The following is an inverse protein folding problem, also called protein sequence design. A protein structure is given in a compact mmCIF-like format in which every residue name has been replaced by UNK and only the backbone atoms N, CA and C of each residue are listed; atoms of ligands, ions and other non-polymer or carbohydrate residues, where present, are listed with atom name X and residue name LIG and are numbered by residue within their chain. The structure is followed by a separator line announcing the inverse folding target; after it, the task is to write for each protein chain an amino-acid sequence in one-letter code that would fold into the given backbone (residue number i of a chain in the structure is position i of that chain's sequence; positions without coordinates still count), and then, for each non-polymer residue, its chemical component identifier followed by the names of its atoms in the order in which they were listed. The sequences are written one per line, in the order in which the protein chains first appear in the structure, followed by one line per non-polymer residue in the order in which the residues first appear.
data_IF_458437158671
#
_entry.id   IF_458437158671
#
_cell.length_a   1.000
_cell.length_b   1.000
_cell.length_c   1.000
_cell.angle_alpha   90.00
_cell.angle_beta   90.00
_cell.angle_gamma   90.00
#
_symmetry.space_group_name_H-M   'P 1'
#
loop_
_entity.id
_entity.type
_entity.pdbx_description
1 polymer ?
#
# COMPACT_ATOMS: atom_id res chain seq x y z
N UNK A 1 23.51 17.07 1.41
CA UNK A 1 22.28 15.75 0.74
C UNK A 1 21.54 15.38 1.90
N UNK A 2 20.19 15.50 1.51
CA UNK A 2 19.18 15.30 2.02
C UNK A 2 18.51 13.77 2.57
N UNK A 3 18.82 13.31 3.44
CA UNK A 3 18.40 12.18 3.86
C UNK A 3 17.14 12.01 4.04
N UNK A 4 16.17 11.76 4.00
CA UNK A 4 14.38 11.71 4.67
C UNK A 4 14.51 10.46 5.09
N UNK A 5 14.31 10.44 6.18
CA UNK A 5 14.12 9.59 6.71
C UNK A 5 12.45 9.27 7.23
N UNK A 6 12.06 8.04 6.45
CA UNK A 6 10.74 8.19 5.83
C UNK A 6 10.62 7.24 7.61
N UNK A 7 10.01 7.87 8.54
CA UNK A 7 9.10 7.90 9.66
C UNK A 7 7.75 7.66 9.50
N UNK A 8 7.67 6.03 9.73
CA UNK A 8 6.15 5.57 9.35
C UNK A 8 4.99 6.02 10.13
N UNK A 9 3.98 7.09 9.35
CA UNK A 9 3.15 8.04 10.14
C UNK A 9 2.07 7.03 10.61
N UNK A 10 2.06 6.24 10.31
CA UNK A 10 0.68 5.15 10.61
C UNK A 10 0.40 4.04 10.79
N UNK A 11 0.69 3.07 11.49
CA UNK A 11 0.64 1.54 11.01
C UNK A 11 -0.69 0.85 11.45
N UNK A 12 -2.11 1.39 10.84
CA UNK A 12 -3.21 0.29 10.69
C UNK A 12 -3.05 -1.56 10.22
N UNK A 13 -3.48 -2.40 10.86
CA UNK A 13 -3.66 -3.86 10.70
C UNK A 13 -4.87 -4.26 11.19
N UNK A 14 -5.47 -4.15 9.74
CA UNK A 14 -6.68 -5.34 9.96
C UNK A 14 -6.55 -7.00 9.30
N UNK A 15 -7.21 -7.56 10.06
CA UNK A 15 -7.72 -9.07 10.04
C UNK A 15 -8.69 -9.34 9.37
N UNK A 16 -8.10 -10.42 8.66
CA UNK A 16 -9.58 -10.77 8.09
C UNK A 16 -10.89 -10.19 7.03
N UNK A 17 -10.23 -9.78 6.16
CA UNK A 17 -10.64 -8.82 5.22
C UNK A 17 -11.53 -9.46 4.34
N UNK A 18 -13.18 -9.20 4.62
CA UNK A 18 -13.96 -10.19 3.28
C UNK A 18 -14.30 -9.46 2.27
N UNK A 19 -13.57 -8.02 1.89
CA UNK A 19 -14.21 -6.90 0.91
C UNK A 19 -13.09 -7.14 0.38
N UNK A 20 -12.56 -6.68 -1.33
CA UNK A 20 -11.80 -6.84 -2.16
C UNK A 20 -10.80 -5.62 -1.76
N UNK A 21 -9.78 -5.71 -1.99
CA UNK A 21 -8.61 -4.77 -1.79
C UNK A 21 -8.64 -3.72 -2.16
N UNK A 22 -8.93 -3.26 -3.16
CA UNK A 22 -9.61 -2.30 -4.21
C UNK A 22 -10.85 -1.90 -3.66
N UNK A 23 -11.95 -2.19 -3.13
CA UNK A 23 -12.73 -1.93 -2.60
C UNK A 23 -13.02 -1.29 -1.15
N UNK A 24 -11.82 -2.31 -0.25
CA UNK A 24 -11.77 -1.19 0.71
C UNK A 24 -11.04 -0.18 0.64
N UNK A 25 -9.77 0.08 -0.43
CA UNK A 25 -8.98 0.79 -0.93
C UNK A 25 -10.55 1.99 -0.99
N UNK A 26 -10.69 2.15 -2.14
CA UNK A 26 -11.51 2.91 -2.46
C UNK A 26 -12.75 3.47 -1.43
N UNK A 27 -13.45 2.60 -0.87
CA UNK A 27 -14.23 3.14 0.23
C UNK A 27 -14.11 3.60 1.92
N UNK A 28 -12.36 3.17 2.55
CA UNK A 28 -12.07 3.36 3.28
C UNK A 28 -11.05 4.25 3.82
N UNK A 29 -10.06 3.92 2.79
CA UNK A 29 -8.41 4.41 2.90
C UNK A 29 -8.15 5.22 2.26
N UNK A 30 -8.97 5.42 0.56
CA UNK A 30 -8.77 7.11 -0.06
C UNK A 30 -8.54 8.06 0.19
N UNK A 31 -9.80 8.23 1.06
CA UNK A 31 -10.18 9.62 1.78
C UNK A 31 -9.35 10.05 3.14
N UNK A 32 -9.23 9.00 3.79
CA UNK A 32 -8.18 9.35 4.94
C UNK A 32 -6.93 9.45 4.53
N UNK A 33 -6.23 8.50 3.48
CA UNK A 33 -4.99 9.28 3.11
C UNK A 33 -4.84 10.85 2.25
N UNK A 34 -5.90 11.21 1.32
CA UNK A 34 -6.05 12.39 0.61
C UNK A 34 -6.03 13.66 2.29
N UNK A 35 -7.05 13.47 3.21
CA UNK A 35 -6.91 13.79 4.31
C UNK A 35 -5.57 14.39 4.97
N UNK A 36 -4.66 12.95 4.83
CA UNK A 36 -3.51 13.24 5.64
C UNK A 36 -2.63 13.70 4.56
N UNK A 37 -3.05 13.96 3.21
CA UNK A 37 -1.55 14.58 2.01
C UNK A 37 -2.45 16.27 2.35
N UNK A 38 -3.67 16.47 1.92
CA UNK A 38 -3.79 17.85 2.72
C UNK A 38 -3.25 18.66 3.73
N UNK A 39 -3.09 18.03 4.68
CA UNK A 39 -2.92 18.47 6.31
C UNK A 39 -1.30 18.88 5.77
N UNK A 40 -0.73 18.72 5.02
CA UNK A 40 0.66 18.67 4.55
C UNK A 40 0.92 19.62 3.28
N UNK A 41 2.25 20.11 3.42
CA UNK A 41 2.02 21.16 1.46
C UNK A 41 3.13 19.91 0.67
N UNK A 42 2.44 18.78 0.39
CA UNK A 42 3.09 17.34 -0.55
C UNK A 42 2.44 17.18 -1.15
N UNK A 43 2.80 16.42 -2.96
CA UNK A 43 1.64 15.80 -3.47
C UNK A 43 2.40 14.42 -3.30
N UNK A 44 1.12 13.89 -4.00
CA UNK A 44 1.70 12.53 -3.61
C UNK A 44 2.77 12.07 -5.00
N UNK A 45 3.49 11.22 -4.04
CA UNK A 45 4.95 10.93 -5.73
C UNK A 45 4.47 8.83 -5.86
N UNK A 46 4.71 8.33 -5.54
CA UNK A 46 4.51 7.41 -5.50
C UNK A 46 4.02 6.06 -3.94
N UNK A 47 2.88 5.33 -4.62
CA UNK A 47 2.68 4.33 -3.58
C UNK A 47 3.30 2.85 -4.19
N UNK A 48 3.76 2.37 -3.12
CA UNK A 48 4.47 1.28 -2.89
C UNK A 48 3.60 -0.12 -2.59
N UNK A 49 3.28 -0.71 -3.56
CA UNK A 49 2.61 -1.95 -2.94
C UNK A 49 3.44 -3.34 -2.33
N UNK A 50 3.43 -3.84 -1.45
CA UNK A 50 4.24 -4.91 -1.23
C UNK A 50 3.48 -5.83 -0.54
N UNK A 51 3.16 -7.33 -1.65
CA UNK A 51 2.88 -8.39 -1.07
C UNK A 51 3.43 -9.18 -0.70
N UNK A 52 3.17 -9.88 0.84
CA UNK A 52 4.09 -11.00 1.17
C UNK A 52 3.27 -12.00 1.87
N UNK A 53 3.64 -13.45 2.41
CA UNK A 53 3.63 -14.37 2.82
C UNK A 53 4.05 -14.53 4.16
N UNK A 54 3.24 -14.64 5.07
CA UNK A 54 3.74 -15.20 6.68
C UNK A 54 4.97 -16.18 6.42
N UNK A 55 5.24 -17.06 5.80
CA UNK A 55 6.12 -17.73 5.23
C UNK A 55 7.06 -17.30 4.83
N UNK A 56 8.51 -17.46 4.92
CA UNK A 56 10.03 -16.76 4.11
C UNK A 56 10.40 -17.58 2.74
N UNK A 57 9.54 -18.31 2.77
CA UNK A 57 9.59 -19.55 1.48
C UNK A 57 9.19 -19.11 0.36
N UNK A 58 8.27 -18.17 0.33
CA UNK A 58 7.62 -16.88 -0.49
C UNK A 58 8.39 -15.61 -1.04
N UNK A 59 9.42 -15.06 -1.73
CA UNK A 59 9.79 -13.90 -1.74
C UNK A 59 8.65 -12.65 -2.07
N UNK A 60 8.87 -11.77 -1.62
CA UNK A 60 7.83 -10.55 -1.40
C UNK A 60 7.56 -9.62 -2.30
N UNK A 61 6.72 -9.71 -3.10
CA UNK A 61 6.64 -8.94 -4.54
C UNK A 61 6.23 -8.02 -4.26
N UNK A 62 7.20 -6.83 -4.73
CA UNK A 62 7.28 -4.90 -4.84
C UNK A 62 6.24 -4.61 -5.91
N UNK A 63 5.63 -3.73 -5.59
CA UNK A 63 4.82 -2.95 -7.05
C UNK A 63 5.10 -1.81 -7.10
N UNK A 64 5.50 -0.92 -7.35
CA UNK A 64 5.62 0.72 -7.35
C UNK A 64 4.68 1.21 -8.48
N UNK A 65 3.75 2.29 -8.10
CA UNK A 65 2.44 3.14 -9.05
C UNK A 65 3.21 3.96 -8.53
N UNK A 66 2.18 5.28 -10.00
CA UNK A 66 2.57 6.53 -9.76
C UNK A 66 1.26 7.30 -8.56
N UNK A 67 1.63 8.02 -8.20
CA UNK A 67 1.02 8.84 -7.17
C UNK A 67 0.09 7.79 -6.43
N UNK A 68 -1.40 8.10 -5.88
CA UNK A 68 -2.03 7.05 -5.49
C UNK A 68 -2.50 6.23 -6.42
N UNK A 69 -2.18 6.14 -7.48
CA UNK A 69 -2.96 5.18 -8.83
C UNK A 69 -2.60 3.85 -8.85
N UNK A 70 -3.20 2.54 -7.56
CA UNK A 70 -3.22 1.80 -7.82
C UNK A 70 -3.72 1.26 -9.09
N UNK A 71 -3.29 0.18 -9.19
CA UNK A 71 -3.56 -0.94 -10.30
C UNK A 71 -4.12 -2.01 -9.69
N UNK A 72 -4.91 -1.82 -8.83
CA UNK A 72 -5.85 -3.20 -8.34
C UNK A 72 -6.22 -4.39 -8.88
N UNK A 73 -6.18 -4.86 -9.79
CA UNK A 73 -6.43 -6.09 -11.34
C UNK A 73 -5.19 -6.88 -11.06
N UNK A 74 -3.61 -5.47 -10.92
CA UNK A 74 -2.36 -6.46 -10.66
C UNK A 74 -2.58 -6.96 -8.99
N UNK A 75 -2.55 -6.25 -7.95
CA UNK A 75 -2.75 -6.81 -7.17
C UNK A 75 -3.51 -8.17 -6.55
N UNK A 76 -4.43 -8.15 -7.35
CA UNK A 76 -5.53 -8.61 -6.61
C UNK A 76 -5.45 -10.27 -7.67
N UNK A 77 -4.96 -10.23 -9.06
CA UNK A 77 -4.17 -11.20 -9.74
C UNK A 77 -3.18 -12.56 -9.21
N UNK A 78 -2.28 -11.35 -8.22
CA UNK A 78 -0.99 -11.52 -7.42
C UNK A 78 -1.83 -13.04 -6.07
N UNK A 79 -2.76 -11.87 -5.85
CA UNK A 79 -3.39 -12.58 -4.31
C UNK A 79 -4.38 -13.64 -5.15
N UNK A 80 -4.57 -13.78 -5.83
CA UNK A 80 -5.65 -14.73 -6.62
C UNK A 80 -4.75 -16.38 -6.71
N UNK A 81 -3.14 -15.94 -7.12
CA UNK A 81 -2.71 -16.97 -7.78
C UNK A 81 -1.90 -17.44 -6.31
N UNK A 82 -1.79 -16.76 -4.84
CA UNK A 82 -1.57 -17.20 -3.87
C UNK A 82 -2.64 -17.40 -3.10
N UNK A 83 -3.93 -17.76 -3.84
CA UNK A 83 -5.06 -18.51 -3.03
C UNK A 83 -5.04 -19.52 -2.18
N UNK A 84 -4.38 -20.52 -3.14
CA UNK A 84 -3.93 -21.57 -2.65
C UNK A 84 -3.25 -21.94 -1.26
N UNK A 85 -2.52 -20.52 -1.03
CA UNK A 85 -1.29 -20.58 0.41
C UNK A 85 -2.39 -20.27 1.60
N UNK A 86 -3.33 -19.91 1.58
CA UNK A 86 -4.49 -19.67 2.14
C UNK A 86 -4.98 -21.17 2.99
N UNK A 87 -5.16 -21.77 2.07
CA UNK A 87 -5.75 -23.30 2.43
C UNK A 87 -4.88 -24.32 2.93
N UNK A 88 -2.94 -23.63 2.88
CA UNK A 88 -2.81 -24.55 4.10
C UNK A 88 -2.00 -23.51 5.19
N UNK A 89 -2.90 -22.65 5.70
CA UNK A 89 -2.30 -22.27 6.82
C UNK A 89 -1.82 -20.95 7.17
N UNK A 90 -1.17 -20.60 5.78
CA UNK A 90 -0.50 -19.41 5.09
C UNK A 90 -1.39 -17.74 5.51
N UNK A 91 -0.88 -16.95 5.72
CA UNK A 91 -1.22 -15.65 5.97
C UNK A 91 -1.02 -14.60 4.80
N UNK A 92 -2.02 -14.45 3.89
CA UNK A 92 -1.44 -12.95 2.78
C UNK A 92 -1.08 -11.63 3.43
N UNK A 93 -0.31 -11.28 3.52
CA UNK A 93 -0.34 -9.84 4.08
C UNK A 93 -0.23 -8.36 2.42
N UNK A 94 -0.62 -7.51 2.62
CA UNK A 94 -0.69 -6.41 1.83
C UNK A 94 0.05 -4.88 2.52
N UNK A 95 0.97 -4.91 2.29
CA UNK A 95 1.41 -3.40 2.54
C UNK A 95 1.32 -2.53 1.88
N UNK A 96 1.34 -1.31 2.07
CA UNK A 96 0.72 -0.22 0.96
C UNK A 96 1.55 1.15 1.58
N UNK A 97 2.39 1.58 1.12
CA UNK A 97 3.42 3.15 1.57
C UNK A 97 3.26 3.94 0.55
N UNK A 98 3.16 5.19 1.24
CA UNK A 98 3.19 6.18 0.36
C UNK A 98 4.25 7.16 0.28
N UNK A 99 5.10 7.49 -1.13
CA UNK A 99 6.18 8.41 -0.75
C UNK A 99 5.56 9.86 -1.59
N UNK A 100 5.36 11.08 -0.60
CA UNK A 100 4.93 12.39 -0.30
C UNK A 100 6.11 13.08 -1.11
N UNK A 101 5.72 14.05 -2.15
CA UNK A 101 6.91 14.80 -2.07
C UNK A 101 6.55 16.29 -1.82
N UNK A 102 6.99 16.93 -1.11
CA UNK A 102 7.18 18.22 -0.97
C UNK A 102 7.37 19.31 -2.07
N UNK A 103 5.63 20.07 -1.84
CA UNK A 103 6.00 20.87 -3.10
C UNK A 103 7.05 22.15 -2.74
N UNK A 104 7.77 22.40 -3.75
CA UNK A 104 8.48 22.99 -3.56
C UNK A 104 7.96 24.84 -3.59
N UNK A 105 8.19 25.40 -2.74
CA UNK A 105 7.71 26.71 -2.36
C UNK A 105 8.30 27.36 -3.66
N UNK A 106 7.22 28.16 -4.17
CA UNK A 106 7.55 29.23 -5.58
C UNK A 106 7.94 30.41 -4.37
N UNK A 107 9.60 30.62 -4.78
CA UNK A 107 10.28 31.75 -4.46
C UNK A 107 9.72 32.89 -4.32
#
# INVERSE_FOLDING_TARGET
KFTFKNRSIAKQTEEELVVAPSDFWNEELLSKVEEIAKSKPCKPGSTTVVMSVNDRSEPNITKRFKELGIDWPIVEKQLHAWSHLLRIGKRLKINVSFDYRRNPRNS
#
